data_IF_304799132255
#
_entry.id   IF_304799132255
#
_cell.length_a   1.000
_cell.length_b   1.000
_cell.length_c   1.000
_cell.angle_alpha   90.00
_cell.angle_beta   90.00
_cell.angle_gamma   90.00
#
_symmetry.space_group_name_H-M   'P 1'
#
loop_
_entity.id
_entity.type
_entity.pdbx_description
1 polymer ?
#
# COMPACT_ATOMS: atom_id res chain seq x y z
N UNK A 1 45.86 33.43 -16.82
CA UNK A 1 44.72 33.35 -15.85
C UNK A 1 44.70 31.65 -15.81
N UNK A 2 45.67 31.43 -15.26
CA UNK A 2 45.80 29.53 -14.80
C UNK A 2 45.07 29.60 -13.27
N UNK A 3 43.73 28.72 -13.74
CA UNK A 3 43.33 27.67 -12.11
C UNK A 3 44.50 27.15 -11.69
N UNK A 4 44.72 27.19 -10.51
CA UNK A 4 45.33 27.18 -8.99
C UNK A 4 44.19 25.72 -8.76
N UNK A 5 44.71 24.14 -9.45
CA UNK A 5 43.68 22.99 -8.71
C UNK A 5 44.56 23.26 -7.14
N UNK A 6 43.90 23.28 -5.99
CA UNK A 6 44.24 22.68 -4.61
C UNK A 6 44.42 21.26 -4.80
N UNK A 7 45.38 20.68 -4.44
CA UNK A 7 44.92 18.80 -4.29
C UNK A 7 44.55 18.69 -2.71
N UNK A 8 43.61 18.47 -2.47
CA UNK A 8 43.06 18.06 -1.50
C UNK A 8 43.32 16.74 -0.86
N UNK A 9 44.27 16.97 0.09
CA UNK A 9 45.34 15.60 0.65
C UNK A 9 44.20 14.32 0.82
N UNK A 10 44.48 13.36 0.55
CA UNK A 10 43.59 12.39 1.53
C UNK A 10 44.25 11.84 2.79
N UNK A 11 43.44 12.50 3.79
CA UNK A 11 43.70 12.27 5.09
C UNK A 11 43.56 10.74 5.34
N UNK A 12 44.57 10.27 5.34
CA UNK A 12 44.68 8.74 6.06
C UNK A 12 43.50 7.94 6.73
N UNK A 13 42.29 7.21 7.43
CA UNK A 13 41.35 7.03 8.02
C UNK A 13 42.48 6.48 9.17
N UNK A 14 42.43 7.03 10.04
CA UNK A 14 43.56 7.52 11.73
C UNK A 14 42.81 6.17 12.44
N UNK A 15 41.28 5.80 12.28
CA UNK A 15 40.52 4.82 13.29
C UNK A 15 41.16 3.22 13.11
N UNK A 16 42.27 3.08 13.96
CA UNK A 16 42.52 2.18 14.67
C UNK A 16 41.48 1.41 15.14
N UNK A 17 41.50 0.36 14.53
CA UNK A 17 40.93 -0.68 15.28
C UNK A 17 40.87 -1.22 16.69
N UNK A 18 40.20 -0.31 17.44
CA UNK A 18 40.30 -0.56 18.94
C UNK A 18 39.66 -2.45 19.12
N UNK A 19 40.18 -3.31 19.60
CA UNK A 19 39.59 -4.49 19.48
C UNK A 19 38.05 -4.03 20.71
N UNK A 20 37.30 -4.98 20.60
CA UNK A 20 36.16 -4.43 22.04
C UNK A 20 36.98 -4.06 22.96
N UNK A 21 36.62 -3.57 24.11
CA UNK A 21 37.42 -3.54 25.15
C UNK A 21 36.70 -4.05 26.07
N UNK A 22 35.78 -5.65 25.89
CA UNK A 22 35.52 -6.39 26.70
C UNK A 22 36.52 -7.60 26.30
N UNK A 23 37.78 -7.82 27.30
CA UNK A 23 37.95 -8.87 27.27
C UNK A 23 37.27 -9.80 27.81
N UNK A 24 35.97 -10.78 27.39
CA UNK A 24 36.05 -11.40 28.21
C UNK A 24 36.87 -13.24 28.42
N UNK A 25 37.22 -13.67 29.09
CA UNK A 25 38.08 -15.12 29.19
C UNK A 25 37.81 -15.78 28.43
N UNK A 26 38.96 -16.52 27.82
CA UNK A 26 38.49 -17.47 26.82
C UNK A 26 37.96 -18.67 27.18
N UNK A 27 37.62 -18.25 28.45
CA UNK A 27 36.50 -19.95 29.08
C UNK A 27 35.04 -19.18 28.80
N UNK A 28 34.52 -17.82 28.81
CA UNK A 28 33.42 -17.16 28.86
C UNK A 28 32.81 -17.03 27.30
N UNK A 29 33.84 -17.10 26.44
CA UNK A 29 34.31 -17.25 24.59
C UNK A 29 33.41 -18.29 24.36
N UNK A 30 34.57 -19.45 24.80
CA UNK A 30 34.14 -20.86 24.61
C UNK A 30 32.71 -21.44 25.01
N UNK A 31 32.41 -20.77 26.08
CA UNK A 31 30.93 -20.95 26.89
C UNK A 31 29.60 -20.48 25.78
N UNK A 32 30.18 -19.17 25.49
CA UNK A 32 29.30 -18.59 24.46
C UNK A 32 29.47 -19.01 22.98
N UNK A 33 30.01 -19.36 22.44
CA UNK A 33 30.46 -20.73 21.25
C UNK A 33 29.66 -21.79 21.58
N UNK A 34 29.84 -22.55 22.78
CA UNK A 34 29.13 -24.03 22.73
C UNK A 34 27.47 -23.61 23.11
N UNK A 35 27.34 -22.44 23.62
CA UNK A 35 25.73 -22.15 23.89
C UNK A 35 25.36 -21.80 22.57
N UNK A 36 25.79 -20.97 22.09
CA UNK A 36 25.49 -20.62 20.25
C UNK A 36 25.34 -21.81 19.36
N UNK A 37 26.36 -23.05 19.30
CA UNK A 37 26.34 -24.29 18.39
C UNK A 37 25.70 -25.14 19.04
N UNK A 38 24.95 -25.04 20.57
CA UNK A 38 23.70 -25.52 21.05
C UNK A 38 22.43 -25.50 20.38
N UNK A 39 22.39 -24.42 19.76
CA UNK A 39 20.93 -24.20 19.43
C UNK A 39 21.25 -24.52 17.61
N UNK A 40 20.37 -25.74 17.55
CA UNK A 40 19.79 -25.97 16.22
C UNK A 40 19.36 -25.28 15.45
N UNK A 41 19.78 -24.47 14.51
CA UNK A 41 19.64 -23.34 13.79
C UNK A 41 18.15 -23.48 12.93
N UNK A 42 17.65 -22.14 13.28
CA UNK A 42 16.29 -21.68 12.49
C UNK A 42 15.07 -22.00 13.14
N UNK A 43 14.62 -20.69 14.18
CA UNK A 43 13.04 -20.31 14.57
C UNK A 43 12.02 -21.64 14.06
N UNK A 44 12.18 -21.82 12.61
CA UNK A 44 11.51 -22.49 12.32
C UNK A 44 10.99 -24.15 12.87
N UNK A 45 12.35 -24.49 12.96
CA UNK A 45 12.36 -26.02 13.47
C UNK A 45 12.21 -26.01 15.24
N UNK A 46 11.98 -24.95 16.19
CA UNK A 46 11.28 -24.49 17.48
C UNK A 46 10.02 -25.24 17.78
N UNK A 47 9.35 -25.43 17.01
CA UNK A 47 7.95 -25.83 17.10
C UNK A 47 7.65 -27.08 16.75
N UNK A 48 8.70 -27.68 15.62
CA UNK A 48 8.44 -28.88 15.66
C UNK A 48 9.46 -30.00 16.63
N UNK A 49 10.45 -29.08 16.92
CA UNK A 49 11.37 -30.01 18.13
C UNK A 49 10.54 -29.88 19.50
N UNK A 50 10.23 -28.91 19.99
CA UNK A 50 9.00 -28.66 21.29
C UNK A 50 7.86 -29.67 21.20
N UNK A 51 7.55 -29.87 20.13
CA UNK A 51 6.44 -30.70 19.39
C UNK A 51 6.99 -32.75 19.64
N UNK A 52 8.15 -32.94 19.08
CA UNK A 52 8.86 -33.81 19.39
C UNK A 52 9.31 -34.14 20.74
N UNK A 53 9.88 -33.63 21.09
CA UNK A 53 10.39 -33.67 22.57
C UNK A 53 9.44 -34.00 24.04
N UNK A 54 8.53 -33.15 23.75
CA UNK A 54 7.05 -33.25 24.12
C UNK A 54 6.08 -34.44 24.55
N UNK A 55 6.12 -34.83 23.22
CA UNK A 55 5.58 -36.07 23.41
C UNK A 55 6.80 -37.54 23.25
N UNK A 56 7.71 -37.58 23.30
CA UNK A 56 8.74 -38.61 23.58
C UNK A 56 8.68 -38.13 25.08
N UNK A 57 9.10 -37.39 25.99
CA UNK A 57 8.71 -37.23 27.55
C UNK A 57 7.33 -37.46 28.43
N UNK A 58 6.25 -37.27 27.33
CA UNK A 58 4.82 -37.24 27.78
C UNK A 58 4.41 -35.67 28.53
N UNK A 59 4.77 -34.68 28.75
CA UNK A 59 4.98 -33.37 29.21
C UNK A 59 4.21 -32.56 28.48
N UNK A 60 3.30 -32.12 29.38
CA UNK A 60 2.64 -30.32 28.33
C UNK A 60 3.78 -29.60 27.58
N UNK A 61 3.42 -29.05 26.75
CA UNK A 61 4.40 -28.48 25.74
C UNK A 61 4.19 -26.76 26.55
N UNK A 62 4.95 -26.53 27.54
CA UNK A 62 4.87 -25.24 27.80
C UNK A 62 5.22 -23.44 26.95
N UNK A 63 4.31 -23.05 27.50
CA UNK A 63 4.17 -21.62 26.23
C UNK A 63 5.24 -20.99 26.16
N UNK A 64 5.10 -20.21 24.98
CA UNK A 64 6.66 -19.56 24.59
C UNK A 64 6.88 -18.47 25.86
N UNK A 65 5.68 -17.96 26.76
CA UNK A 65 5.76 -17.04 27.48
C UNK A 65 7.03 -17.47 28.34
N UNK A 66 7.12 -18.26 29.16
CA UNK A 66 7.75 -18.74 30.24
C UNK A 66 9.51 -18.53 30.31
N UNK A 67 9.78 -19.30 28.69
CA UNK A 67 10.63 -19.25 28.02
C UNK A 67 11.67 -18.09 28.23
N UNK A 68 10.70 -16.98 27.16
CA UNK A 68 10.90 -15.54 27.14
C UNK A 68 11.39 -15.01 28.64
N UNK A 69 10.22 -14.78 29.55
CA UNK A 69 10.50 -14.41 30.64
C UNK A 69 11.93 -15.01 31.79
N UNK A 70 12.01 -16.07 31.58
CA UNK A 70 13.08 -16.79 32.35
C UNK A 70 13.88 -16.18 31.82
N UNK A 71 14.67 -16.13 30.57
CA UNK A 71 16.00 -16.17 29.46
C UNK A 71 15.94 -14.70 29.73
N UNK A 72 14.79 -13.64 29.72
CA UNK A 72 14.90 -12.61 29.72
C UNK A 72 14.88 -11.48 30.70
N UNK A 73 13.84 -12.18 31.68
CA UNK A 73 13.62 -11.17 33.07
C UNK A 73 15.39 -11.85 34.30
N UNK A 74 15.20 -13.03 34.26
CA UNK A 74 16.37 -13.85 35.50
C UNK A 74 17.75 -13.85 34.71
N UNK A 75 17.76 -14.20 33.48
CA UNK A 75 19.07 -14.24 33.09
C UNK A 75 19.81 -12.99 32.25
N UNK A 76 19.22 -11.74 32.45
CA UNK A 76 19.25 -10.47 31.93
C UNK A 76 20.37 -10.22 30.69
N UNK A 77 20.11 -10.96 29.55
CA UNK A 77 20.48 -11.48 28.59
C UNK A 77 19.33 -10.53 27.60
N UNK A 78 19.92 -9.17 27.59
CA UNK A 78 19.93 -8.21 26.70
C UNK A 78 19.98 -8.40 25.36
N UNK A 79 19.53 -8.32 24.21
CA UNK A 79 20.05 -8.30 23.27
C UNK A 79 19.89 -7.15 22.50
N UNK A 80 21.69 -7.01 22.22
CA UNK A 80 22.02 -6.08 21.62
C UNK A 80 20.72 -5.28 20.59
N UNK A 81 20.48 -4.32 20.86
CA UNK A 81 19.69 -3.59 19.68
C UNK A 81 20.29 -2.80 18.84
N UNK A 82 20.20 -2.95 17.23
CA UNK A 82 21.10 -2.59 16.08
C UNK A 82 21.18 -1.58 16.41
N UNK A 83 22.24 -0.59 16.44
CA UNK A 83 22.08 1.00 15.77
C UNK A 83 20.92 1.42 14.85
N UNK A 84 20.54 0.58 14.22
CA UNK A 84 19.54 1.22 13.30
C UNK A 84 18.40 1.39 13.68
N UNK A 85 17.53 0.47 14.84
CA UNK A 85 16.66 0.25 15.60
C UNK A 85 16.58 1.22 16.82
N UNK A 86 17.73 1.98 16.83
CA UNK A 86 18.00 2.59 18.20
C UNK A 86 17.07 4.01 17.89
N UNK A 87 15.97 4.69 18.47
CA UNK A 87 15.87 6.06 18.40
C UNK A 87 16.69 6.96 18.66
N UNK A 88 16.82 8.20 17.91
CA UNK A 88 17.43 9.36 18.19
C UNK A 88 17.83 9.56 19.36
N UNK A 89 16.76 9.53 20.16
CA UNK A 89 16.93 9.75 21.95
C UNK A 89 18.08 9.19 22.37
N UNK A 90 18.43 7.80 21.87
CA UNK A 90 19.73 7.25 22.58
C UNK A 90 21.09 7.88 22.37
N UNK A 91 21.14 8.43 21.19
CA UNK A 91 22.03 9.60 20.56
C UNK A 91 22.58 10.51 21.48
N UNK A 92 21.33 10.86 21.95
CA UNK A 92 20.85 12.81 22.85
C UNK A 92 21.60 12.08 23.96
N UNK A 93 21.15 10.88 25.00
CA UNK A 93 21.62 10.52 26.01
C UNK A 93 22.98 10.34 25.68
N UNK A 94 23.55 9.93 25.09
CA UNK A 94 24.99 9.46 25.03
C UNK A 94 26.20 11.29 24.91
N UNK A 95 25.33 11.72 24.56
CA UNK A 95 26.19 13.55 24.46
C UNK A 95 26.85 13.63 25.76
N UNK A 96 27.69 14.66 25.53
CA UNK A 96 28.03 15.23 26.93
C UNK A 96 27.45 16.68 27.05
N UNK A 97 27.54 17.00 28.40
CA UNK A 97 26.64 17.94 28.83
C UNK A 97 26.30 19.18 28.38
N UNK A 98 27.84 19.86 27.40
CA UNK A 98 27.82 21.01 26.99
C UNK A 98 26.63 20.86 25.61
N UNK A 99 27.28 19.89 24.99
CA UNK A 99 26.32 19.24 23.41
C UNK A 99 24.45 19.02 24.13
N UNK A 100 24.50 18.47 24.84
CA UNK A 100 22.85 18.22 25.48
C UNK A 100 22.20 19.76 25.51
N UNK A 101 23.09 20.65 25.87
CA UNK A 101 22.60 22.22 26.35
C UNK A 101 21.80 22.48 24.80
N UNK A 102 22.76 22.48 23.95
CA UNK A 102 22.44 22.79 22.12
C UNK A 102 21.70 22.01 21.45
N UNK A 103 20.89 20.89 22.47
CA UNK A 103 20.23 20.10 21.07
C UNK A 103 19.06 19.79 22.36
N UNK A 104 18.23 20.64 23.46
CA UNK A 104 17.60 20.28 24.59
C UNK A 104 16.33 20.48 24.10
N UNK A 105 16.17 21.84 23.28
CA UNK A 105 14.96 22.07 22.59
C UNK A 105 14.24 20.87 21.32
N UNK A 106 15.25 20.70 20.31
CA UNK A 106 14.93 20.05 19.38
C UNK A 106 14.59 18.22 20.23
N UNK A 107 15.37 17.92 21.16
CA UNK A 107 15.41 16.73 22.11
C UNK A 107 13.39 16.68 22.28
N UNK A 108 13.38 17.78 23.19
CA UNK A 108 11.92 17.81 23.84
C UNK A 108 10.91 18.10 22.96
N UNK A 109 10.75 18.63 21.42
CA UNK A 109 10.46 18.53 20.79
C UNK A 109 9.89 17.22 20.05
N UNK A 110 10.88 16.34 19.90
CA UNK A 110 11.19 14.80 19.62
C UNK A 110 10.05 13.96 20.43
N UNK A 111 10.13 14.16 21.60
CA UNK A 111 9.40 13.40 23.16
C UNK A 111 7.64 13.85 23.04
N UNK A 112 7.80 15.41 22.39
CA UNK A 112 6.04 15.69 21.85
C UNK A 112 5.25 15.10 21.17
N UNK A 113 6.23 14.84 20.35
CA UNK A 113 6.13 14.15 18.75
C UNK A 113 5.67 12.54 19.07
N UNK A 114 6.74 11.56 19.83
CA UNK A 114 6.59 10.50 20.31
C UNK A 114 5.21 10.45 21.01
N UNK A 115 5.35 11.12 22.00
CA UNK A 115 3.86 11.20 23.20
C UNK A 115 2.83 11.27 22.69
N UNK A 116 2.51 12.49 21.09
CA UNK A 116 1.45 12.46 20.11
C UNK A 116 1.04 11.08 20.11
N UNK A 117 2.27 10.72 19.24
CA UNK A 117 1.72 9.41 18.33
C UNK A 117 1.30 8.29 18.72
N UNK A 118 2.46 8.21 20.02
CA UNK A 118 1.55 7.15 21.15
C UNK A 118 0.04 7.01 21.77
N UNK A 119 -0.28 8.51 22.00
CA UNK A 119 -1.43 8.86 22.19
C UNK A 119 -2.66 8.49 20.97
N UNK A 120 -2.28 9.05 20.12
CA UNK A 120 -3.20 8.79 18.77
C UNK A 120 -3.28 7.15 18.52
N UNK A 121 -2.09 6.41 18.54
CA UNK A 121 -2.13 5.22 18.55
C UNK A 121 -2.78 4.13 19.92
N UNK A 122 -2.76 4.55 20.93
CA UNK A 122 -3.75 4.14 22.11
C UNK A 122 -5.03 4.59 21.73
N UNK A 123 -5.49 5.52 21.50
CA UNK A 123 -7.20 6.08 21.08
C UNK A 123 -7.69 5.71 19.92
N UNK A 124 -6.94 5.38 18.89
CA UNK A 124 -6.99 4.17 17.71
C UNK A 124 -7.58 2.48 18.13
N UNK A 125 -6.55 2.33 19.11
CA UNK A 125 -6.47 0.76 19.58
C UNK A 125 -7.33 1.16 20.68
N UNK A 126 -8.46 2.03 21.09
CA UNK A 126 -9.55 2.14 21.79
C UNK A 126 -10.24 2.29 21.23
N UNK A 127 -10.86 3.10 20.14
CA UNK A 127 -11.90 2.99 19.14
C UNK A 127 -12.22 1.67 18.00
N UNK A 128 -10.79 1.01 17.94
CA UNK A 128 -10.90 -0.42 17.46
C UNK A 128 -11.38 -1.53 18.11
N UNK A 129 -11.37 -1.39 19.68
CA UNK A 129 -11.77 -2.41 20.46
C UNK A 129 -13.27 -1.64 20.81
N UNK A 130 -13.77 -0.91 20.71
CA UNK A 130 -15.24 -0.14 20.97
C UNK A 130 -16.01 -1.24 20.07
N UNK A 131 -16.89 -2.03 20.45
CA UNK A 131 -18.14 -3.10 19.53
C UNK A 131 -18.09 -2.06 17.94
N UNK A 132 -17.82 -2.30 17.33
CA UNK A 132 -18.05 -2.02 16.22
C UNK A 132 -19.56 -1.71 15.86
N UNK A 133 -19.96 -0.54 14.94
CA UNK A 133 -21.49 -0.43 14.83
C UNK A 133 -21.74 -1.80 13.99
N UNK A 134 -22.91 -2.75 14.27
CA UNK A 134 -23.18 -3.85 13.28
C UNK A 134 -22.84 -3.46 11.95
N UNK A 135 -22.40 -4.01 11.17
CA UNK A 135 -21.76 -3.90 9.79
C UNK A 135 -23.06 -3.98 9.10
N UNK A 136 -23.27 -2.79 8.56
CA UNK A 136 -24.48 -2.71 7.58
C UNK A 136 -24.00 -3.27 6.11
N UNK A 137 -24.62 -4.47 6.25
CA UNK A 137 -24.39 -5.06 4.75
C UNK A 137 -25.42 -4.65 3.64
N UNK A 138 -25.02 -3.56 2.99
CA UNK A 138 -25.63 -3.09 1.92
C UNK A 138 -25.64 -4.45 0.79
N UNK A 139 -26.86 -4.75 0.49
CA UNK A 139 -26.80 -5.93 -0.72
C UNK A 139 -26.68 -4.91 -1.98
N UNK A 140 -25.53 -5.02 -3.14
CA UNK A 140 -25.77 -4.11 -4.25
C UNK A 140 -25.57 -4.58 -5.27
N UNK A 141 -26.57 -4.34 -6.34
CA UNK A 141 -27.01 -5.28 -7.51
C UNK A 141 -26.51 -4.63 -8.52
N UNK A 142 -26.60 -5.10 -9.85
CA UNK A 142 -26.13 -5.09 -10.58
C UNK A 142 -26.27 -3.67 -11.42
N UNK A 143 -27.79 -3.29 -10.60
CA UNK A 143 -27.94 -1.89 -11.61
C UNK A 143 -27.55 -1.02 -10.67
N UNK A 144 -26.62 -0.87 -9.40
CA UNK A 144 -26.28 0.05 -8.66
C UNK A 144 -25.10 0.71 -9.56
N UNK A 145 -23.84 -0.28 -10.26
CA UNK A 145 -22.75 -0.15 -10.87
C UNK A 145 -23.43 1.01 -11.85
N UNK A 146 -22.37 1.74 -12.36
CA UNK A 146 -22.15 2.68 -13.24
C UNK A 146 -21.07 3.12 -13.61
N UNK A 147 -21.05 3.20 -15.49
CA UNK A 147 -19.51 3.68 -15.64
C UNK A 147 -19.38 4.81 -15.91
N UNK A 148 -18.33 5.03 -15.14
CA UNK A 148 -18.04 6.18 -14.54
C UNK A 148 -16.72 6.66 -15.99
N UNK A 149 -16.24 5.64 -16.54
CA UNK A 149 -15.20 5.52 -17.29
C UNK A 149 -15.97 6.20 -18.99
N UNK A 150 -17.32 6.50 -19.28
CA UNK A 150 -17.62 6.73 -20.28
C UNK A 150 -18.21 7.83 -19.93
N UNK A 151 -18.50 8.02 -18.78
CA UNK A 151 -19.17 9.42 -18.17
C UNK A 151 -17.77 10.59 -18.11
N UNK A 152 -16.56 10.04 -17.61
CA UNK A 152 -15.66 10.70 -17.39
C UNK A 152 -14.68 11.50 -18.86
N UNK A 153 -15.28 10.69 -19.92
CA UNK A 153 -14.83 11.11 -21.46
C UNK A 153 -15.69 12.15 -22.12
N UNK A 154 -16.86 12.12 -21.19
CA UNK A 154 -17.74 13.13 -21.65
C UNK A 154 -17.83 14.49 -20.13
N UNK A 155 -17.91 14.33 -19.39
CA UNK A 155 -17.76 15.77 -18.71
C UNK A 155 -16.30 16.19 -18.23
N UNK A 156 -15.51 15.47 -18.26
CA UNK A 156 -14.03 15.94 -17.92
C UNK A 156 -12.76 15.89 -19.01
N UNK A 157 -13.16 16.76 -20.25
CA UNK A 157 -12.34 16.46 -21.24
C UNK A 157 -11.14 17.65 -21.29
N UNK A 158 -10.55 18.35 -20.16
CA UNK A 158 -9.08 19.05 -19.91
C UNK A 158 -9.02 18.75 -18.57
N UNK A 159 -7.88 17.68 -18.29
CA UNK A 159 -7.53 17.46 -17.01
C UNK A 159 -5.93 17.89 -17.14
N UNK A 160 -5.20 18.78 -17.98
CA UNK A 160 -3.45 18.80 -18.08
C UNK A 160 -3.61 20.62 -18.20
N UNK A 161 -4.59 21.24 -18.48
CA UNK A 161 -4.25 22.71 -18.75
C UNK A 161 -5.20 23.19 -18.14
N UNK A 162 -3.95 24.09 -17.10
CA UNK A 162 -4.72 25.28 -16.36
C UNK A 162 -5.40 26.71 -17.43
N UNK A 163 -5.84 28.03 -16.51
CA UNK A 163 -6.07 28.59 -17.31
C UNK A 163 -5.45 29.52 -17.41
N UNK A 164 -3.88 29.76 -16.75
CA UNK A 164 -2.84 30.42 -17.30
C UNK A 164 -2.39 30.01 -18.64
N UNK A 165 -2.68 28.92 -18.77
CA UNK A 165 -2.15 28.19 -20.51
C UNK A 165 -1.20 26.83 -19.68
N UNK A 166 -0.59 26.68 -18.62
CA UNK A 166 0.20 26.25 -18.14
C UNK A 166 0.30 24.84 -18.18
N UNK A 167 1.05 23.75 -18.19
CA UNK A 167 0.67 22.28 -18.48
C UNK A 167 0.40 21.85 -16.89
N UNK A 168 -0.28 21.16 -16.68
CA UNK A 168 -0.20 20.30 -15.05
C UNK A 168 0.80 19.41 -15.14
N UNK A 169 1.63 18.94 -14.51
CA UNK A 169 2.35 18.06 -13.69
C UNK A 169 1.93 17.18 -12.89
N UNK A 170 0.92 16.31 -12.93
CA UNK A 170 0.45 15.45 -12.20
C UNK A 170 0.85 15.15 -10.54
N UNK A 171 2.20 15.03 -10.71
CA UNK A 171 3.38 14.24 -10.37
C UNK A 171 3.62 15.45 -9.10
N UNK A 172 3.34 16.38 -9.19
CA UNK A 172 3.80 17.86 -7.82
C UNK A 172 2.37 18.20 -7.91
N UNK A 173 1.03 17.87 -8.36
CA UNK A 173 -0.14 17.99 -7.25
C UNK A 173 -0.10 17.57 -5.88
N UNK A 174 -0.23 17.98 -4.92
CA UNK A 174 -0.24 18.08 -3.41
C UNK A 174 -1.72 17.98 -3.15
N UNK A 175 -2.48 19.00 -3.29
CA UNK A 175 -3.78 19.26 -3.19
C UNK A 175 -4.57 19.54 -4.27
N UNK A 176 -5.75 18.53 -4.32
CA UNK A 176 -7.16 18.80 -5.21
C UNK A 176 -8.20 19.23 -4.25
N UNK A 177 -8.97 20.12 -4.97
CA UNK A 177 -10.06 20.87 -4.36
C UNK A 177 -11.19 21.02 -5.54
N UNK A 178 -12.56 20.64 -5.20
CA UNK A 178 -13.59 20.52 -6.01
C UNK A 178 -15.09 21.10 -5.28
N UNK A 179 -15.82 21.86 -5.70
CA UNK A 179 -16.79 22.92 -5.08
C UNK A 179 -18.08 22.45 -5.38
N UNK A 180 -19.14 21.89 -4.99
CA UNK A 180 -20.48 21.79 -5.26
C UNK A 180 -20.69 23.20 -6.45
N UNK A 181 -20.74 24.25 -6.29
CA UNK A 181 -21.05 25.41 -6.67
C UNK A 181 -20.94 25.36 -7.80
N UNK A 182 -19.12 25.43 -8.10
CA UNK A 182 -18.40 24.99 -9.44
C UNK A 182 -17.98 23.55 -10.02
N UNK A 183 -19.14 22.88 -10.17
CA UNK A 183 -18.29 21.25 -10.45
C UNK A 183 -17.61 20.94 -11.77
N UNK A 184 -17.28 22.32 -12.64
CA UNK A 184 -16.66 22.06 -13.82
C UNK A 184 -14.94 23.27 -13.60
N UNK A 185 -14.89 23.04 -12.67
CA UNK A 185 -13.76 24.05 -12.16
C UNK A 185 -12.75 22.92 -11.15
N UNK A 186 -11.49 22.60 -11.22
CA UNK A 186 -10.60 22.16 -10.54
C UNK A 186 -9.55 22.51 -9.76
N UNK A 187 -10.02 22.57 -8.27
CA UNK A 187 -8.65 23.54 -8.43
C UNK A 187 -7.68 22.78 -7.99
N UNK A 188 -6.38 23.26 -8.08
CA UNK A 188 -5.94 22.28 -7.28
C UNK A 188 -3.77 23.42 -6.89
N UNK A 189 -3.20 22.79 -6.18
CA UNK A 189 -2.23 22.90 -5.82
C UNK A 189 -0.90 22.26 -6.08
N UNK A 190 0.73 22.56 -6.00
CA UNK A 190 1.33 21.98 -6.03
C UNK A 190 2.10 22.13 -4.45
N UNK A 191 2.07 23.09 -3.90
CA UNK A 191 2.42 23.05 -2.77
C UNK A 191 1.58 23.78 -1.50
N UNK A 192 1.97 22.93 -0.17
CA UNK A 192 1.17 23.29 0.82
C UNK A 192 1.19 24.83 1.20
N UNK A 193 1.54 25.26 0.91
CA UNK A 193 2.18 26.90 1.48
C UNK A 193 2.03 28.06 0.80
N UNK A 194 1.74 27.52 -0.91
CA UNK A 194 0.46 28.21 -1.69
C UNK A 194 -0.36 29.22 -1.03
N UNK A 195 -0.66 30.29 -1.09
CA UNK A 195 -1.81 30.62 -0.26
C UNK A 195 -2.63 30.22 -1.87
N UNK A 196 -2.75 30.65 -2.97
CA UNK A 196 -3.64 30.62 -4.04
C UNK A 196 -3.90 29.37 -4.63
N UNK A 197 -5.09 29.15 -4.93
CA UNK A 197 -5.01 27.69 -6.05
C UNK A 197 -5.37 27.80 -7.40
N UNK A 198 -4.12 27.29 -8.29
CA UNK A 198 -4.64 27.40 -9.73
C UNK A 198 -5.96 26.74 -10.49
N UNK A 199 -6.10 26.79 -11.60
CA UNK A 199 -7.71 26.74 -11.82
C UNK A 199 -7.78 25.88 -13.05
N UNK A 200 -8.06 24.55 -13.06
CA UNK A 200 -8.32 23.98 -14.34
C UNK A 200 -9.88 23.73 -14.93
N UNK A 201 -10.57 24.09 -15.97
CA UNK A 201 -11.25 24.27 -16.44
C UNK A 201 -12.06 23.24 -17.28
N UNK A 202 -12.50 21.63 -16.56
CA UNK A 202 -12.42 20.78 -16.94
C UNK A 202 -13.56 20.14 -18.61
N UNK A 203 -14.52 21.58 -18.50
CA UNK A 203 -15.34 21.03 -19.99
C UNK A 203 -14.94 22.17 -21.13
N UNK A 204 -13.76 22.79 -21.04
CA UNK A 204 -13.65 23.72 -22.08
C UNK A 204 -13.82 22.58 -23.44
N UNK A 205 -14.62 22.32 -23.92
CA UNK A 205 -14.49 22.25 -25.44
C UNK A 205 -14.18 23.62 -26.48
N UNK A 206 -13.27 24.33 -26.91
CA UNK A 206 -13.32 25.40 -27.94
C UNK A 206 -14.37 25.36 -29.29
N UNK A 207 -15.42 25.48 -29.23
CA UNK A 207 -16.34 24.86 -29.85
C UNK A 207 -17.90 24.65 -29.89
N UNK A 208 -18.76 25.33 -29.53
CA UNK A 208 -20.45 24.93 -29.79
C UNK A 208 -20.50 23.72 -29.08
N UNK A 209 -20.72 23.43 -28.29
CA UNK A 209 -21.39 22.76 -27.70
C UNK A 209 -21.15 22.80 -26.37
N UNK A 210 -22.68 23.48 -26.01
CA UNK A 210 -23.08 23.56 -24.49
C UNK A 210 -23.00 22.28 -23.63
N UNK A 211 -22.33 21.54 -22.99
CA UNK A 211 -22.14 20.23 -22.50
C UNK A 211 -23.34 20.63 -21.54
N UNK A 212 -24.49 19.81 -22.03
CA UNK A 212 -25.52 19.94 -21.46
C UNK A 212 -25.23 19.02 -19.87
N UNK A 213 -24.85 19.58 -19.10
CA UNK A 213 -25.01 19.21 -17.10
C UNK A 213 -25.86 18.30 -17.29
N UNK A 214 -27.54 18.79 -17.68
CA UNK A 214 -28.67 18.32 -17.80
C UNK A 214 -28.32 16.61 -18.27
N UNK A 215 -27.40 16.10 -19.36
CA UNK A 215 -28.02 14.75 -19.90
C UNK A 215 -27.52 14.25 -18.92
N UNK A 216 -27.83 13.98 -17.41
CA UNK A 216 -28.60 13.75 -16.45
C UNK A 216 -28.73 12.23 -16.38
N UNK A 217 -27.87 11.30 -17.00
CA UNK A 217 -27.79 9.76 -16.98
C UNK A 217 -26.70 9.47 -16.50
N UNK A 218 -25.65 8.95 -15.48
CA UNK A 218 -24.50 8.10 -15.83
C UNK A 218 -24.64 6.31 -16.42
N UNK A 219 -24.38 6.02 -17.79
CA UNK A 219 -24.60 4.98 -18.27
C UNK A 219 -24.36 3.33 -17.29
N UNK A 220 -24.97 3.04 -17.53
CA UNK A 220 -24.84 1.77 -15.84
C UNK A 220 -23.57 0.78 -16.62
N UNK A 221 -23.03 0.71 -15.05
CA UNK A 221 -21.54 -0.57 -16.37
C UNK A 221 -22.18 -1.46 -17.00
N UNK A 222 -23.23 -2.26 -16.67
CA UNK A 222 -23.94 -3.56 -16.62
C UNK A 222 -25.27 -3.97 -17.19
N UNK A 223 -25.71 -4.12 -18.41
CA UNK A 223 -26.92 -4.47 -19.21
C UNK A 223 -27.43 -5.37 -18.54
N UNK A 224 -26.79 -6.26 -18.16
CA UNK A 224 -26.77 -8.18 -17.72
C UNK A 224 -25.98 -8.04 -17.32
N UNK A 225 -25.97 -9.87 -16.51
CA UNK A 225 -24.71 -10.87 -16.64
C UNK A 225 -23.79 -10.72 -17.29
N UNK A 226 -22.47 -10.69 -17.07
CA UNK A 226 -21.45 -10.99 -17.85
C UNK A 226 -21.07 -11.89 -18.13
N UNK A 227 -21.48 -12.33 -19.22
CA UNK A 227 -20.99 -13.99 -19.84
C UNK A 227 -19.74 -14.16 -19.27
N UNK A 228 -19.42 -15.19 -18.68
CA UNK A 228 -18.41 -16.37 -18.24
C UNK A 228 -17.27 -16.81 -19.11
N UNK A 229 -15.79 -16.61 -19.12
CA UNK A 229 -15.24 -17.71 -20.23
C UNK A 229 -15.61 -19.11 -20.26
N UNK A 230 -15.89 -19.71 -20.88
CA UNK A 230 -15.70 -21.06 -21.13
C UNK A 230 -15.12 -21.61 -19.96
N UNK A 231 -13.82 -22.00 -19.89
CA UNK A 231 -12.50 -22.87 -19.14
C UNK A 231 -13.04 -22.01 -17.25
N UNK A 232 -13.80 -20.62 -17.50
CA UNK A 232 -14.32 -20.74 -15.97
C UNK A 232 -15.31 -20.98 -15.50
N UNK A 233 -16.45 -21.26 -16.40
CA UNK A 233 -17.58 -22.02 -16.63
C UNK A 233 -17.18 -23.37 -16.57
N UNK A 234 -16.40 -24.02 -17.12
CA UNK A 234 -16.06 -25.71 -16.96
C UNK A 234 -15.75 -25.58 -15.80
N UNK A 235 -15.01 -25.34 -15.14
CA UNK A 235 -14.19 -25.07 -13.45
C UNK A 235 -15.58 -24.99 -12.64
N UNK A 236 -15.80 -24.07 -12.84
CA UNK A 236 -16.97 -24.07 -11.87
C UNK A 236 -18.52 -25.18 -11.84
N UNK A 237 -18.49 -25.92 -13.06
CA UNK A 237 -19.34 -26.80 -13.11
C UNK A 237 -18.69 -28.41 -13.09
N UNK A 238 -17.45 -27.88 -13.19
CA UNK A 238 -16.51 -29.38 -12.40
C UNK A 238 -16.51 -29.60 -11.13
N UNK A 239 -16.60 -28.56 -10.28
CA UNK A 239 -16.93 -28.19 -8.56
C UNK A 239 -17.87 -28.52 -8.29
N UNK A 240 -19.03 -27.95 -9.29
CA UNK A 240 -20.77 -28.87 -8.90
C UNK A 240 -20.66 -30.41 -9.09
N UNK A 241 -19.98 -31.03 -9.69
CA UNK A 241 -20.27 -32.58 -10.20
C UNK A 241 -19.56 -32.99 -9.17
N UNK A 242 -17.98 -32.65 -9.34
CA UNK A 242 -17.17 -33.14 -8.71
C UNK A 242 -17.28 -33.33 -6.75
N UNK A 243 -17.44 -32.33 -6.00
CA UNK A 243 -17.34 -32.15 -5.10
C UNK A 243 -18.45 -31.14 -4.63
N UNK A 244 -19.59 -32.16 -3.90
CA UNK A 244 -20.63 -31.56 -3.35
C UNK A 244 -20.30 -30.91 -2.29
N UNK A 245 -19.32 -31.30 -1.79
CA UNK A 245 -18.98 -30.32 -0.16
C UNK A 245 -18.63 -29.32 -0.44
N UNK A 246 -18.20 -28.64 -1.69
CA UNK A 246 -17.48 -27.44 -1.54
C UNK A 246 -18.30 -26.37 -2.35
N UNK A 247 -19.19 -26.73 -3.35
CA UNK A 247 -20.44 -25.95 -3.84
C UNK A 247 -21.67 -26.90 -3.22
N UNK A 248 -22.48 -25.56 -1.86
CA UNK A 248 -23.96 -26.71 -2.19
C UNK A 248 -24.46 -26.66 -3.08
N UNK A 249 -25.20 -28.05 -3.11
CA UNK A 249 -26.42 -27.92 -4.24
C UNK A 249 -27.23 -27.06 -4.57
N UNK A 250 -28.00 -26.68 -3.29
CA UNK A 250 -29.07 -25.50 -3.32
C UNK A 250 -28.60 -24.19 -4.32
N UNK A 251 -27.07 -24.25 -4.68
CA UNK A 251 -26.35 -22.97 -5.67
C UNK A 251 -26.54 -23.53 -6.47
N UNK A 252 -26.53 -24.77 -7.44
CA UNK A 252 -26.34 -25.18 -8.46
C UNK A 252 -26.80 -24.49 -9.64
N UNK A 253 -27.86 -24.75 -9.62
CA UNK A 253 -28.91 -24.08 -10.72
C UNK A 253 -29.18 -22.34 -10.64
N UNK A 254 -28.18 -21.88 -9.54
CA UNK A 254 -28.01 -20.48 -10.02
C UNK A 254 -26.79 -20.49 -10.90
N UNK A 255 -25.44 -21.36 -10.73
CA UNK A 255 -23.98 -21.26 -11.22
C UNK A 255 -24.69 -22.11 -12.82
N UNK A 256 -25.59 -23.35 -13.08
CA UNK A 256 -25.53 -23.31 -14.39
C UNK A 256 -26.58 -22.41 -15.26
N UNK A 257 -27.19 -21.82 -14.53
CA UNK A 257 -28.01 -19.89 -15.16
C UNK A 257 -27.11 -18.90 -15.70
N UNK A 258 -25.77 -18.88 -15.45
CA UNK A 258 -24.70 -17.46 -15.71
C UNK A 258 -24.71 -18.01 -17.20
N UNK A 259 -24.51 -17.12 -17.73
CA UNK A 259 -24.17 -16.47 -19.27
C UNK A 259 -22.81 -16.94 -18.93
N UNK A 260 -22.52 -17.69 -20.39
CA UNK A 260 -21.05 -18.05 -20.88
C UNK A 260 -21.25 -17.42 -22.36
N UNK A 261 -19.84 -17.29 -22.59
CA UNK A 261 -19.65 -17.64 -23.66
C UNK A 261 -19.38 -19.06 -24.54
N UNK A 262 -20.59 -19.00 -25.29
CA UNK A 262 -20.24 -20.40 -26.22
C UNK A 262 -19.21 -20.53 -26.87
N UNK A 263 -19.32 -21.53 -27.59
CA UNK A 263 -18.32 -21.40 -28.70
C UNK A 263 -19.39 -21.06 -29.97
N UNK A 264 -19.44 -20.05 -30.25
CA UNK A 264 -20.14 -19.46 -31.86
C UNK A 264 -18.48 -19.47 -32.37
N UNK A 265 -18.44 -20.31 -33.49
CA UNK A 265 -17.26 -20.46 -34.49
C UNK A 265 -16.96 -19.10 -34.80
N UNK A 266 -15.52 -19.02 -34.21
CA UNK A 266 -14.82 -17.78 -34.04
C UNK A 266 -14.59 -17.07 -35.78
N UNK A 267 -15.29 -17.38 -36.31
CA UNK A 267 -15.60 -16.88 -37.98
C UNK A 267 -15.88 -15.04 -38.11
N UNK A 268 -16.41 -14.90 -37.05
CA UNK A 268 -17.49 -13.44 -36.92
C UNK A 268 -16.67 -12.16 -36.35
N UNK A 269 -15.86 -12.02 -35.77
CA UNK A 269 -15.63 -11.29 -34.57
C UNK A 269 -14.47 -10.08 -35.43
N UNK A 270 -13.86 -10.49 -36.41
CA UNK A 270 -13.29 -9.66 -37.44
C UNK A 270 -14.18 -8.65 -38.00
N UNK A 271 -15.20 -8.38 -38.10
CA UNK A 271 -16.08 -7.60 -38.50
C UNK A 271 -16.34 -6.12 -37.72
N UNK A 272 -16.47 -6.39 -36.24
CA UNK A 272 -16.34 -5.29 -34.94
C UNK A 272 -15.15 -4.59 -34.93
N UNK A 273 -13.63 -5.12 -34.99
CA UNK A 273 -12.56 -4.28 -34.31
C UNK A 273 -12.54 -3.57 -36.39
N UNK A 274 -12.65 -4.11 -37.41
CA UNK A 274 -12.56 -3.33 -38.32
C UNK A 274 -13.39 -2.07 -39.14
N UNK A 275 -14.91 -2.24 -38.46
CA UNK A 275 -15.68 -1.38 -38.23
C UNK A 275 -15.38 0.01 -37.24
N UNK A 276 -14.00 -0.51 -36.14
CA UNK A 276 -13.97 0.57 -34.80
C UNK A 276 -12.44 0.96 -35.18
N UNK A 277 -12.24 0.40 -36.22
CA UNK A 277 -10.71 1.03 -37.09
C UNK A 277 -11.08 2.22 -38.17
N UNK A 278 -12.08 1.67 -39.06
CA UNK A 278 -12.65 2.57 -40.27
C UNK A 278 -13.09 3.55 -39.54
N UNK A 279 -14.05 3.56 -38.29
CA UNK A 279 -14.45 4.80 -37.84
C UNK A 279 -13.30 5.64 -37.18
N UNK A 280 -12.21 5.07 -36.54
CA UNK A 280 -11.31 6.04 -36.06
C UNK A 280 -10.64 6.55 -37.29
N UNK A 281 -9.44 5.72 -38.36
CA UNK A 281 -9.74 6.82 -39.75
C UNK A 281 -10.73 7.41 -40.81
N UNK A 282 -11.57 7.38 -40.36
CA UNK A 282 -12.52 8.25 -40.54
C UNK A 282 -12.62 9.55 -39.83
N UNK A 283 -12.30 9.59 -38.46
CA UNK A 283 -12.01 10.98 -38.08
C UNK A 283 -10.54 11.67 -37.86
N UNK A 284 -9.34 10.50 -38.43
CA UNK A 284 -8.05 10.90 -39.03
C UNK A 284 -8.39 11.75 -40.34
N UNK A 285 -9.27 11.10 -41.14
CA UNK A 285 -9.07 11.68 -42.55
C UNK A 285 -9.53 13.26 -42.51
N UNK A 286 -10.75 13.21 -41.54
CA UNK A 286 -11.12 14.67 -41.29
C UNK A 286 -10.76 16.21 -40.56
N UNK A 287 -9.63 15.37 -40.21
CA UNK A 287 -8.54 16.73 -39.16
C UNK A 287 -7.77 17.12 -40.14
N UNK A 288 -7.29 16.55 -41.29
CA UNK A 288 -6.18 17.30 -42.48
C UNK A 288 -6.66 17.85 -43.71
N UNK A 289 -8.22 17.99 -43.67
CA UNK A 289 -8.94 18.79 -44.14
C UNK A 289 -9.51 19.97 -43.73
#
# INVERSE_FOLDING_TARGET
SGLLLQKVDDEEDKRVHQPPGIKLSSETMQFAEEHINSFLGVPAHRRQFVQKKCLQHNTKAISETPYGETLFKKKNVGFHVPRKDQCWCHNFKQLSKAKKLGGLETHNLQLKRKDSANKEKKDDAQKATKKRPDRHITLIYLNDFYDYKSLKVDVVVNTNKAESGDVLNWKEVKWLRFKKATPNLMLYKTDFWDTDFQIIRTTERRGRIEVAVDKGTCPKAYHGFIPLDKNKYDDIMSMCDSKPSLIESTYHDFYKSLPHKGEQDDDSDDQTLAAVRASLLKRKRKKNN
#
